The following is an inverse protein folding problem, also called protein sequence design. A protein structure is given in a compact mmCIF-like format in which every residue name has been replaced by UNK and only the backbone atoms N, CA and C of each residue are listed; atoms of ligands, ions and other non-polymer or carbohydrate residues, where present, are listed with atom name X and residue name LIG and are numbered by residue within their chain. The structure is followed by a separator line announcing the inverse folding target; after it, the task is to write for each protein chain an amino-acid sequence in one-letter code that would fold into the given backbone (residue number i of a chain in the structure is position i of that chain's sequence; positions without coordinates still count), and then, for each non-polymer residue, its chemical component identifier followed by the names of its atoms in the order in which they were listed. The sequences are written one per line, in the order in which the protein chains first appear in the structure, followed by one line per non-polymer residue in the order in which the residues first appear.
data_IF_994145507797
#
_entry.id   IF_994145507797
#
_cell.length_a   1.000
_cell.length_b   1.000
_cell.length_c   1.000
_cell.angle_alpha   90.00
_cell.angle_beta   90.00
_cell.angle_gamma   90.00
#
_symmetry.space_group_name_H-M   'P 1'
#
loop_
_entity.id
_entity.type
_entity.pdbx_description
1 polymer ?
#
# COMPACT_ATOMS: atom_id res chain seq x y z
N UNK A 1 -39.94 -67.45 22.40
CA UNK A 1 -39.92 -68.26 23.74
C UNK A 1 -39.28 -67.92 24.69
N UNK A 2 -39.51 -66.87 25.57
CA UNK A 2 -39.55 -67.43 27.20
C UNK A 2 -38.05 -67.50 27.54
N UNK A 3 -37.38 -66.88 28.50
CA UNK A 3 -37.32 -66.13 29.55
C UNK A 3 -36.64 -66.63 30.68
N UNK A 4 -36.22 -66.24 31.64
CA UNK A 4 -35.99 -65.87 32.89
C UNK A 4 -34.83 -66.68 33.73
N UNK A 5 -34.64 -66.17 34.67
CA UNK A 5 -33.32 -66.27 35.51
C UNK A 5 -31.80 -66.06 35.72
N UNK A 6 -30.83 -65.64 36.85
CA UNK A 6 -31.68 -65.15 38.25
C UNK A 6 -30.11 -64.38 38.99
N UNK A 7 -30.87 -63.42 39.51
CA UNK A 7 -30.01 -63.07 40.86
C UNK A 7 -28.80 -64.00 41.37
N UNK A 8 -28.05 -63.38 42.02
CA UNK A 8 -27.73 -63.88 43.66
C UNK A 8 -26.54 -62.33 43.84
N UNK A 9 -27.12 -61.54 45.35
CA UNK A 9 -26.21 -60.89 45.81
C UNK A 9 -25.95 -61.31 47.69
N UNK A 10 -24.85 -60.89 47.83
CA UNK A 10 -24.21 -60.93 49.43
C UNK A 10 -23.26 -60.54 49.15
N UNK A 11 -23.42 -59.34 50.58
CA UNK A 11 -22.09 -58.44 51.07
C UNK A 11 -21.18 -59.06 52.40
N UNK A 12 -19.59 -58.75 52.04
CA UNK A 12 -19.41 -58.76 53.16
C UNK A 12 -18.55 -57.63 53.47
N UNK A 13 -17.84 -56.90 55.02
CA UNK A 13 -17.42 -56.06 55.43
C UNK A 13 -16.19 -56.09 56.05
N UNK A 14 -15.23 -54.88 55.60
CA UNK A 14 -14.00 -54.30 56.85
C UNK A 14 -13.34 -55.51 57.03
N UNK A 15 -11.65 -54.84 56.70
CA UNK A 15 -10.99 -53.90 57.65
C UNK A 15 -9.37 -53.35 57.02
N UNK A 16 -8.89 -52.28 56.45
CA UNK A 16 -8.08 -51.38 57.52
C UNK A 16 -6.98 -51.91 57.44
N UNK A 17 -6.43 -50.61 56.83
CA UNK A 17 -4.99 -50.61 57.18
C UNK A 17 -3.48 -51.33 57.26
N UNK A 18 -2.46 -51.23 56.19
CA UNK A 18 -0.80 -50.98 56.80
C UNK A 18 -0.23 -50.10 55.56
N UNK A 19 -0.11 -48.89 55.17
CA UNK A 19 1.74 -48.39 55.27
C UNK A 19 2.17 -48.79 53.92
N UNK A 20 2.45 -46.95 53.19
CA UNK A 20 3.49 -46.55 53.18
C UNK A 20 4.81 -47.52 52.44
N UNK A 21 4.19 -47.11 50.83
CA UNK A 21 5.89 -46.41 49.99
C UNK A 21 5.32 -45.70 49.43
N UNK A 22 6.14 -44.43 50.18
CA UNK A 22 6.82 -43.23 49.91
C UNK A 22 8.18 -43.92 49.00
N UNK A 23 8.71 -43.50 47.89
CA UNK A 23 8.94 -42.48 47.57
C UNK A 23 9.30 -42.25 45.80
N UNK A 24 9.59 -41.46 44.90
CA UNK A 24 10.45 -41.29 43.49
C UNK A 24 9.72 -41.87 42.73
N UNK A 25 8.73 -40.86 41.87
CA UNK A 25 8.62 -40.65 40.77
C UNK A 25 8.08 -39.39 39.99
N UNK A 26 8.89 -38.92 39.64
CA UNK A 26 8.57 -37.91 38.61
C UNK A 26 8.34 -36.55 39.00
N UNK A 27 9.15 -35.50 39.93
CA UNK A 27 9.47 -34.06 40.03
C UNK A 27 10.08 -33.80 38.48
N UNK A 28 9.08 -33.95 37.37
CA UNK A 28 9.51 -33.41 35.81
C UNK A 28 8.68 -32.75 35.42
N UNK A 29 8.84 -31.62 34.90
CA UNK A 29 7.95 -30.84 33.98
C UNK A 29 6.47 -30.15 34.32
N UNK A 30 6.34 -28.92 34.96
CA UNK A 30 5.51 -28.33 34.43
C UNK A 30 6.28 -26.83 34.19
N UNK A 31 6.92 -27.08 33.64
CA UNK A 31 6.87 -25.68 32.04
C UNK A 31 6.10 -25.91 31.43
N UNK A 32 5.31 -25.06 31.05
CA UNK A 32 4.30 -24.27 30.25
C UNK A 32 4.82 -24.89 28.90
N UNK A 33 4.00 -25.82 28.41
CA UNK A 33 4.28 -26.16 27.10
C UNK A 33 4.35 -25.43 25.80
N UNK A 34 3.62 -23.84 26.30
CA UNK A 34 3.41 -22.37 25.67
C UNK A 34 4.73 -22.27 25.73
N UNK A 35 5.71 -21.68 26.38
CA UNK A 35 6.53 -21.15 27.23
C UNK A 35 8.17 -21.88 26.21
N UNK A 36 8.04 -23.42 26.15
CA UNK A 36 9.35 -24.22 25.82
C UNK A 36 8.30 -23.80 24.00
N UNK A 37 7.47 -24.11 24.14
CA UNK A 37 7.29 -23.79 22.11
C UNK A 37 7.64 -22.44 21.69
N UNK A 38 7.23 -21.32 22.44
CA UNK A 38 7.65 -20.39 22.31
C UNK A 38 9.42 -19.92 21.67
N UNK A 39 9.90 -20.88 22.81
CA UNK A 39 11.19 -21.27 22.50
C UNK A 39 11.61 -21.35 21.42
N UNK A 40 11.24 -22.22 21.11
CA UNK A 40 11.50 -23.29 20.34
C UNK A 40 11.38 -22.38 19.22
N UNK A 41 10.10 -22.32 18.93
CA UNK A 41 9.56 -21.08 17.44
C UNK A 41 10.71 -20.07 17.63
N UNK A 42 11.53 -19.67 18.52
CA UNK A 42 11.92 -18.18 18.87
C UNK A 42 13.20 -18.36 17.98
N UNK A 43 13.66 -20.03 18.25
CA UNK A 43 15.48 -20.55 17.88
C UNK A 43 15.06 -21.15 16.34
N UNK A 44 14.41 -21.67 15.84
CA UNK A 44 13.53 -21.87 14.66
C UNK A 44 13.72 -21.23 13.59
N UNK A 45 12.91 -19.64 14.16
CA UNK A 45 12.72 -18.44 13.34
C UNK A 45 13.99 -17.86 12.79
N UNK A 46 14.82 -17.61 14.18
CA UNK A 46 16.42 -17.25 13.80
C UNK A 46 17.42 -17.94 13.20
N UNK A 47 17.31 -19.50 13.17
CA UNK A 47 18.68 -20.05 12.53
C UNK A 47 18.15 -20.84 11.11
N UNK A 48 16.72 -20.91 10.88
CA UNK A 48 15.93 -21.10 9.35
C UNK A 48 15.02 -20.33 8.64
N UNK A 49 14.12 -19.42 9.65
CA UNK A 49 13.49 -18.69 8.90
C UNK A 49 13.58 -17.15 9.01
N UNK A 50 15.04 -16.91 9.10
CA UNK A 50 15.27 -15.60 9.09
C UNK A 50 14.77 -14.14 9.48
N UNK A 51 14.35 -15.01 11.03
CA UNK A 51 13.71 -14.15 12.16
C UNK A 51 12.08 -13.83 11.45
N UNK A 52 11.62 -14.56 10.79
CA UNK A 52 9.81 -14.11 10.09
C UNK A 52 9.18 -14.81 11.41
N UNK A 53 8.22 -13.90 11.73
CA UNK A 53 7.38 -14.29 12.77
C UNK A 53 6.76 -15.45 12.43
N UNK A 54 6.54 -16.74 12.81
CA UNK A 54 6.43 -17.83 12.66
C UNK A 54 5.74 -18.49 14.18
N UNK A 55 4.47 -19.39 14.09
CA UNK A 55 3.86 -20.23 15.33
C UNK A 55 3.25 -21.30 14.30
N UNK A 56 3.20 -22.24 15.57
CA UNK A 56 3.38 -23.82 15.54
C UNK A 56 1.52 -23.70 15.29
N UNK A 57 1.20 -24.93 14.10
CA UNK A 57 -0.19 -25.08 14.10
C UNK A 57 -0.01 -26.75 13.97
N UNK A 58 -1.29 -27.53 14.28
CA UNK A 58 -1.68 -28.87 14.28
C UNK A 58 -2.20 -28.92 12.98
N UNK A 59 -2.81 -28.03 12.72
CA UNK A 59 -3.76 -28.24 11.19
C UNK A 59 -3.28 -28.05 10.01
N UNK A 60 -2.86 -28.28 9.10
CA UNK A 60 -2.58 -28.22 7.81
C UNK A 60 -3.52 -27.07 6.96
N UNK A 61 -3.55 -26.29 7.14
CA UNK A 61 -4.16 -25.11 6.54
C UNK A 61 -3.53 -24.50 5.15
N UNK A 62 -4.46 -24.05 3.89
CA UNK A 62 -3.80 -23.28 3.29
C UNK A 62 -4.47 -22.18 3.06
N UNK A 63 -3.41 -21.02 3.14
CA UNK A 63 -4.55 -19.97 2.60
C UNK A 63 -5.13 -20.06 1.34
N UNK A 64 -6.32 -19.72 1.22
CA UNK A 64 -6.90 -19.51 -0.28
C UNK A 64 -6.95 -18.14 -0.34
N UNK A 65 -6.26 -17.25 -1.33
CA UNK A 65 -6.56 -16.18 -1.71
C UNK A 65 -7.86 -14.89 -1.78
N UNK A 66 -8.99 -16.00 -2.15
CA UNK A 66 -10.27 -15.84 -2.34
C UNK A 66 -11.17 -15.70 -1.28
N UNK A 67 -10.43 -16.70 -0.31
CA UNK A 67 -11.60 -16.56 1.19
C UNK A 67 -10.52 -15.46 1.93
N UNK A 68 -9.15 -14.62 1.82
CA UNK A 68 -9.23 -13.63 2.25
C UNK A 68 -9.48 -12.15 2.74
N UNK A 69 -9.69 -11.53 3.25
CA UNK A 69 -10.92 -10.39 3.09
C UNK A 69 -10.12 -9.58 2.66
N UNK A 70 -10.51 -8.82 1.54
CA UNK A 70 -10.16 -7.83 0.43
C UNK A 70 -9.45 -6.37 1.75
N UNK A 71 -8.93 -5.51 1.25
CA UNK A 71 -8.07 -4.26 1.80
C UNK A 71 -9.14 -3.46 1.54
N UNK A 72 -10.08 -2.93 2.72
CA UNK A 72 -10.72 -1.86 2.50
C UNK A 72 -10.34 -0.82 1.92
N UNK A 73 -10.88 0.37 0.73
CA UNK A 73 -10.87 1.50 0.32
C UNK A 73 -11.17 2.76 1.01
N UNK A 74 -10.37 3.52 1.37
CA UNK A 74 -10.52 4.97 2.05
C UNK A 74 -11.38 5.69 1.33
N UNK A 75 -12.53 6.26 2.04
CA UNK A 75 -12.91 7.44 1.33
C UNK A 75 -13.23 8.80 2.32
N UNK A 76 -13.74 9.75 2.08
CA UNK A 76 -13.53 11.14 2.81
C UNK A 76 -15.31 11.52 2.59
N UNK A 77 -15.32 11.60 1.26
CA UNK A 77 -16.48 12.05 1.09
C UNK A 77 -17.34 11.12 -0.67
N UNK A 78 -18.90 11.10 0.03
CA UNK A 78 -19.40 10.50 -0.58
C UNK A 78 -19.59 10.81 -2.28
N UNK A 79 -20.41 10.40 -3.16
CA UNK A 79 -20.72 10.60 -4.49
C UNK A 79 -21.17 11.92 -4.91
N UNK A 80 -21.27 12.57 -3.64
CA UNK A 80 -22.45 13.74 -3.67
C UNK A 80 -21.01 15.08 -3.54
N UNK A 81 -20.38 14.40 -2.93
CA UNK A 81 -18.79 15.35 -2.47
C UNK A 81 -19.05 15.81 -0.85
N UNK A 82 -20.33 14.94 -0.27
CA UNK A 82 -20.66 15.34 1.11
C UNK A 82 -20.08 14.24 2.07
N UNK A 83 -19.39 14.80 3.33
CA UNK A 83 -18.17 13.91 4.26
C UNK A 83 -18.88 12.93 4.62
N UNK A 84 -18.59 11.79 4.95
CA UNK A 84 -18.71 10.03 5.39
C UNK A 84 -18.94 10.58 6.90
N UNK A 85 -17.78 10.96 6.89
CA UNK A 85 -17.30 10.63 8.83
C UNK A 85 -16.99 12.45 8.83
N UNK A 86 -17.64 13.14 9.53
CA UNK A 86 -16.92 14.67 9.82
C UNK A 86 -15.64 14.48 10.81
N UNK A 87 -15.21 13.46 11.30
CA UNK A 87 -14.03 13.61 12.14
C UNK A 87 -12.85 13.56 10.82
N UNK A 88 -13.07 12.88 9.77
CA UNK A 88 -12.14 12.90 8.23
C UNK A 88 -12.63 13.92 7.78
N UNK A 89 -13.35 15.35 7.80
CA UNK A 89 -12.65 16.56 7.42
C UNK A 89 -11.66 17.64 7.50
N UNK A 90 -10.98 17.36 6.40
CA UNK A 90 -9.27 18.07 6.66
C UNK A 90 -9.61 19.86 6.52
N UNK A 91 -11.04 20.44 6.39
CA UNK A 91 -11.03 21.69 7.03
C UNK A 91 -10.15 22.77 6.38
N UNK A 92 -10.46 22.41 4.49
CA UNK A 92 -9.28 23.19 4.13
C UNK A 92 -10.39 23.99 3.69
N UNK A 93 -9.42 25.43 3.82
CA UNK A 93 -9.63 26.99 3.30
C UNK A 93 -10.37 26.97 1.77
N UNK A 94 -11.39 27.59 1.83
CA UNK A 94 -12.02 27.82 0.35
C UNK A 94 -11.33 28.95 -0.85
N UNK A 95 -10.04 29.43 -0.36
CA UNK A 95 -8.81 29.35 -1.25
C UNK A 95 -8.14 28.26 -2.07
N UNK A 96 -8.02 27.22 -1.41
CA UNK A 96 -6.76 25.91 -1.54
C UNK A 96 -8.08 25.35 -2.09
N UNK A 97 -9.04 25.22 -1.68
CA UNK A 97 -9.90 24.03 -2.51
C UNK A 97 -10.52 24.52 -3.69
N UNK A 98 -10.83 26.39 -4.06
CA UNK A 98 -10.79 26.34 -5.27
C UNK A 98 -9.93 26.32 -6.40
N UNK A 99 -8.62 26.25 -5.18
CA UNK A 99 -7.07 26.33 -6.40
C UNK A 99 -6.71 24.56 -6.92
N UNK A 100 -7.00 23.79 -5.99
CA UNK A 100 -7.35 22.23 -6.15
C UNK A 100 -8.21 22.36 -7.83
N UNK A 101 -9.48 22.86 -7.75
CA UNK A 101 -10.53 22.65 -8.77
C UNK A 101 -9.99 23.34 -9.93
N UNK A 102 -9.46 24.25 -9.92
CA UNK A 102 -8.70 24.99 -11.25
C UNK A 102 -8.02 24.41 -11.91
N UNK A 103 -7.06 23.74 -10.67
CA UNK A 103 -5.71 23.09 -11.26
C UNK A 103 -6.35 21.66 -12.27
N UNK A 104 -6.77 21.20 -11.63
CA UNK A 104 -7.33 20.10 -11.85
C UNK A 104 -8.50 20.45 -13.65
N UNK A 105 -9.41 21.24 -13.31
CA UNK A 105 -10.03 21.90 -14.63
C UNK A 105 -9.08 22.02 -15.67
N UNK A 106 -7.44 22.58 -15.58
CA UNK A 106 -6.66 23.19 -16.27
C UNK A 106 -5.69 22.31 -16.77
N UNK A 107 -5.46 21.27 -16.09
CA UNK A 107 -4.81 19.96 -16.84
C UNK A 107 -6.27 19.26 -17.98
N UNK A 108 -7.38 19.48 -17.54
CA UNK A 108 -8.68 18.64 -18.18
C UNK A 108 -8.85 19.67 -19.80
N UNK A 109 -8.56 20.86 -19.68
CA UNK A 109 -8.68 21.84 -20.91
C UNK A 109 -7.14 21.62 -21.64
N UNK A 110 -6.03 21.53 -20.83
CA UNK A 110 -4.98 20.93 -21.46
C UNK A 110 -4.91 19.87 -22.59
N UNK A 111 -5.25 18.90 -21.56
CA UNK A 111 -5.31 17.67 -22.39
C UNK A 111 -6.01 17.63 -23.37
N UNK A 112 -7.48 18.08 -23.58
CA UNK A 112 -8.14 18.05 -24.68
C UNK A 112 -7.65 18.96 -25.92
N UNK A 113 -7.06 19.72 -25.68
CA UNK A 113 -5.97 20.89 -26.39
C UNK A 113 -5.09 20.00 -27.35
N UNK A 114 -4.45 18.99 -26.62
CA UNK A 114 -2.97 18.52 -27.02
C UNK A 114 -3.45 17.33 -27.60
N UNK A 115 -3.85 16.54 -26.97
CA UNK A 115 -4.73 15.19 -27.28
C UNK A 115 -5.52 15.79 -29.39
N UNK A 116 -6.20 17.08 -29.08
CA UNK A 116 -6.68 16.99 -30.52
C UNK A 116 -5.46 17.57 -32.11
N UNK A 117 -4.67 18.62 -30.81
CA UNK A 117 -3.43 18.50 -31.97
C UNK A 117 -2.41 17.12 -32.42
N UNK A 118 -2.90 16.25 -31.31
CA UNK A 118 -1.87 15.09 -31.79
C UNK A 118 -2.97 14.51 -32.95
N UNK A 119 -4.27 13.90 -33.00
CA UNK A 119 -5.37 13.83 -34.24
C UNK A 119 -5.05 14.64 -35.60
N UNK A 120 -4.54 15.61 -35.35
CA UNK A 120 -3.99 16.24 -36.23
C UNK A 120 -2.56 16.48 -37.09
N UNK A 121 -1.81 15.67 -36.57
CA UNK A 121 -0.32 15.38 -36.45
C UNK A 121 0.38 16.82 -35.73
N UNK A 122 0.23 17.40 -35.13
CA UNK A 122 0.75 18.35 -35.44
C UNK A 122 2.11 18.56 -34.11
N UNK A 123 1.29 17.33 -32.96
CA UNK A 123 2.43 16.78 -32.52
C UNK A 123 2.70 15.50 -32.22
N UNK A 124 3.67 14.79 -32.36
CA UNK A 124 3.66 12.95 -32.78
C UNK A 124 2.88 12.21 -31.76
N UNK A 125 2.73 12.56 -30.52
CA UNK A 125 2.04 11.89 -29.28
C UNK A 125 1.37 12.33 -28.20
N UNK A 126 0.64 12.00 -27.57
CA UNK A 126 0.10 13.11 -26.24
C UNK A 126 -0.80 11.24 -25.58
N UNK A 127 -0.60 11.98 -24.10
CA UNK A 127 -1.22 10.84 -23.33
C UNK A 127 -2.34 11.72 -22.28
N UNK A 128 -3.76 11.78 -22.27
CA UNK A 128 -4.55 12.50 -21.53
C UNK A 128 -4.84 11.78 -20.09
N UNK A 129 -4.95 12.47 -19.09
CA UNK A 129 -4.74 12.24 -17.65
C UNK A 129 -6.38 12.61 -17.14
N UNK A 130 -7.17 12.00 -17.71
CA UNK A 130 -8.91 12.06 -17.59
C UNK A 130 -9.04 10.91 -16.64
N UNK A 131 -9.80 11.00 -15.42
CA UNK A 131 -10.40 10.72 -13.98
C UNK A 131 -9.01 10.34 -13.38
N UNK A 132 -7.66 11.35 -13.31
CA UNK A 132 -6.63 10.71 -12.60
C UNK A 132 -6.25 11.96 -12.34
N UNK A 133 -6.79 13.22 -12.37
CA UNK A 133 -6.20 14.57 -11.73
C UNK A 133 -6.55 15.13 -10.65
N UNK A 134 -7.42 14.65 -9.80
CA UNK A 134 -7.50 14.33 -8.16
C UNK A 134 -6.56 13.60 -7.93
N UNK A 135 -5.89 12.50 -8.58
CA UNK A 135 -4.72 11.84 -7.46
C UNK A 135 -3.87 12.90 -7.95
N UNK A 136 -3.17 13.00 -8.92
CA UNK A 136 -1.77 13.96 -8.83
C UNK A 136 -1.95 15.12 -8.29
N UNK A 137 -3.28 15.96 -8.60
CA UNK A 137 -3.14 17.18 -7.81
C UNK A 137 -3.46 17.11 -5.88
N UNK A 138 -4.33 16.44 -5.90
CA UNK A 138 -4.43 16.00 -4.33
C UNK A 138 -3.29 15.55 -3.47
N UNK A 139 -2.65 14.82 -3.78
CA UNK A 139 -1.54 13.98 -3.63
C UNK A 139 -0.26 15.19 -3.40
N UNK A 140 0.17 15.81 -4.97
CA UNK A 140 1.26 16.88 -4.66
C UNK A 140 0.58 18.31 -3.94
N UNK A 141 -0.52 18.42 -4.00
CA UNK A 141 -1.01 19.71 -2.76
C UNK A 141 -0.31 19.15 -1.17
N UNK A 142 -0.69 17.84 -0.78
CA UNK A 142 -0.25 17.20 0.65
C UNK A 142 1.76 17.24 0.37
N UNK A 143 2.57 17.38 -0.32
CA UNK A 143 3.69 17.45 -0.57
C UNK A 143 4.52 18.90 -0.53
N UNK A 144 5.30 18.85 0.38
CA UNK A 144 6.30 19.97 0.01
C UNK A 144 6.85 20.96 -1.42
N UNK A 145 6.91 21.72 -1.72
CA UNK A 145 7.64 22.32 -2.84
C UNK A 145 9.05 21.79 -3.05
N UNK A 146 9.91 21.21 -1.92
CA UNK A 146 10.76 20.77 -1.67
C UNK A 146 10.87 19.17 -2.29
N UNK A 147 10.00 18.21 -1.88
CA UNK A 147 10.13 17.31 -1.89
C UNK A 147 10.30 16.94 -3.73
N UNK A 148 11.31 15.50 -3.51
CA UNK A 148 11.64 15.33 -4.79
C UNK A 148 10.77 14.28 -5.29
N UNK A 149 10.10 14.59 -6.78
CA UNK A 149 9.09 13.56 -7.75
C UNK A 149 9.70 12.85 -8.14
N UNK A 150 9.73 11.30 -8.72
CA UNK A 150 9.62 10.63 -9.46
C UNK A 150 8.42 9.99 -9.89
N UNK A 151 7.75 10.26 -11.35
CA UNK A 151 7.03 9.62 -11.92
C UNK A 151 6.89 8.72 -12.67
N UNK A 152 5.83 7.90 -13.52
CA UNK A 152 6.21 7.60 -14.66
C UNK A 152 5.34 8.53 -16.33
N UNK A 153 4.31 8.76 -16.37
CA UNK A 153 3.96 9.63 -17.82
C UNK A 153 2.57 10.06 -17.47
N UNK A 154 1.44 9.77 -16.56
CA UNK A 154 0.26 10.51 -16.35
C UNK A 154 0.58 11.61 -15.15
N UNK A 155 1.60 11.88 -14.21
CA UNK A 155 1.74 12.57 -13.34
C UNK A 155 1.68 13.95 -13.42
N UNK A 156 1.49 14.73 -14.63
CA UNK A 156 1.01 16.04 -15.38
C UNK A 156 0.99 17.12 -14.27
N UNK A 157 -0.40 16.13 -13.94
CA UNK A 157 -1.01 17.32 -12.87
C UNK A 157 -0.36 17.57 -11.48
N UNK A 158 1.10 17.25 -11.42
CA UNK A 158 1.58 17.47 -10.22
C UNK A 158 2.62 18.51 -10.59
N UNK A 159 3.21 18.45 -11.74
CA UNK A 159 3.49 19.99 -12.48
C UNK A 159 2.79 20.95 -12.68
N UNK A 160 1.76 21.12 -13.14
CA UNK A 160 0.62 22.06 -13.08
C UNK A 160 0.14 22.43 -11.68
N UNK A 161 0.35 21.83 -10.72
CA UNK A 161 0.24 22.24 -9.29
C UNK A 161 1.28 22.92 -8.91
N UNK A 162 2.85 22.37 -8.82
CA UNK A 162 3.94 23.27 -8.89
C UNK A 162 4.30 24.29 -9.40
N UNK A 163 3.29 24.78 -10.30
CA UNK A 163 3.44 25.87 -10.96
C UNK A 163 4.37 25.68 -12.79
N UNK A 164 4.20 24.58 -12.96
CA UNK A 164 4.72 24.77 -14.53
C UNK A 164 4.08 25.14 -15.62
N UNK A 165 4.52 26.27 -16.26
CA UNK A 165 3.78 26.90 -16.94
C UNK A 165 3.03 25.97 -18.20
N UNK A 166 2.19 26.54 -18.51
CA UNK A 166 1.35 25.49 -19.86
C UNK A 166 2.53 25.82 -21.25
N UNK A 167 3.29 26.81 -21.08
CA UNK A 167 4.58 27.15 -22.42
C UNK A 167 5.34 26.27 -22.56
N UNK A 168 6.12 25.75 -20.99
CA UNK A 168 6.74 25.03 -21.19
C UNK A 168 5.99 23.19 -21.28
N UNK A 169 4.92 23.12 -21.19
CA UNK A 169 4.23 21.97 -21.39
C UNK A 169 3.97 22.09 -22.84
N UNK A 170 3.55 22.90 -23.81
CA UNK A 170 3.77 22.65 -24.69
C UNK A 170 4.68 22.73 -25.58
N UNK A 171 6.17 23.51 -25.12
CA UNK A 171 7.77 23.43 -25.78
C UNK A 171 8.06 21.96 -25.76
N UNK A 172 7.99 21.43 -24.60
CA UNK A 172 8.00 20.04 -24.73
C UNK A 172 7.90 18.97 -25.83
N UNK A 173 6.21 19.10 -25.71
CA UNK A 173 5.34 18.13 -26.43
C UNK A 173 5.60 18.61 -28.02
N UNK A 174 5.80 20.12 -28.81
CA UNK A 174 6.59 20.20 -29.96
C UNK A 174 8.07 19.78 -29.61
N UNK A 175 8.46 19.81 -28.94
CA UNK A 175 10.21 19.48 -29.14
C UNK A 175 10.56 20.89 -29.87
N UNK A 176 9.94 22.29 -29.19
CA UNK A 176 10.70 23.58 -29.99
C UNK A 176 12.18 23.52 -29.47
N UNK A 177 12.62 24.88 -30.29
CA UNK A 177 13.50 25.48 -29.31
C UNK A 177 13.86 25.90 -27.58
N UNK A 178 12.82 26.24 -27.08
CA UNK A 178 12.96 26.84 -25.70
C UNK A 178 12.41 25.38 -25.32
N UNK A 179 12.00 24.25 -25.07
CA UNK A 179 11.90 22.75 -24.52
C UNK A 179 13.83 22.53 -24.02
N UNK A 180 13.51 22.96 -22.82
CA UNK A 180 14.75 22.16 -21.33
C UNK A 180 15.27 21.41 -21.91
N UNK A 181 14.51 20.15 -22.50
CA UNK A 181 14.71 18.91 -23.14
C UNK A 181 15.32 18.48 -24.08
N UNK A 182 15.34 19.76 -24.90
CA UNK A 182 15.57 19.91 -26.38
C UNK A 182 15.16 19.17 -27.57
N UNK A 183 14.38 19.02 -27.12
CA UNK A 183 13.09 17.80 -28.12
C UNK A 183 13.93 16.67 -28.43
N UNK A 184 14.58 16.02 -27.42
CA UNK A 184 15.13 14.86 -27.40
C UNK A 184 14.32 13.48 -26.72
N UNK A 185 13.45 14.19 -26.18
CA UNK A 185 12.88 12.71 -25.57
C UNK A 185 11.08 12.88 -26.30
N UNK A 186 10.14 11.75 -26.36
CA UNK A 186 8.98 11.61 -26.49
C UNK A 186 8.52 12.89 -25.93
N UNK A 187 6.99 13.65 -26.71
CA UNK A 187 5.78 14.22 -26.02
C UNK A 187 5.42 13.64 -24.95
N UNK A 188 4.99 14.06 -23.65
CA UNK A 188 4.77 13.71 -22.58
C UNK A 188 5.97 13.22 -21.43
N UNK A 189 7.29 13.21 -21.85
CA UNK A 189 8.18 12.74 -21.21
C UNK A 189 8.79 14.22 -20.47
N UNK A 190 7.74 14.98 -19.78
CA UNK A 190 8.08 16.28 -18.88
C UNK A 190 9.48 16.16 -17.95
N UNK A 191 10.25 16.86 -17.16
CA UNK A 191 10.91 16.87 -16.74
C UNK A 191 11.43 18.64 -16.01
N UNK A 192 11.25 18.88 -14.98
CA UNK A 192 11.90 19.90 -14.09
C UNK A 192 12.64 20.13 -13.14
N UNK A 193 13.99 20.45 -12.88
CA UNK A 193 14.86 20.63 -11.80
C UNK A 193 14.16 21.50 -10.73
N UNK A 194 13.74 23.21 -11.34
CA UNK A 194 13.45 24.12 -10.67
C UNK A 194 11.76 23.65 -9.94
N UNK A 195 11.25 22.60 -10.49
CA UNK A 195 9.75 22.20 -9.67
C UNK A 195 10.45 20.52 -8.68
N UNK A 196 11.66 19.83 -8.35
CA UNK A 196 12.07 18.94 -8.37
C UNK A 196 11.09 17.43 -8.21
N UNK A 197 11.14 17.83 -10.34
CA UNK A 197 10.50 16.69 -10.83
C UNK A 197 11.49 16.44 -11.49
N UNK A 198 11.99 14.83 -11.40
CA UNK A 198 12.69 14.38 -12.06
C UNK A 198 12.25 13.74 -13.68
N UNK A 199 12.82 13.87 -14.78
CA UNK A 199 12.59 13.58 -15.97
C UNK A 199 11.94 11.79 -16.14
N UNK A 200 10.48 12.16 -16.67
CA UNK A 200 10.28 10.81 -17.59
C UNK A 200 11.10 10.26 -18.06
N UNK A 201 10.97 8.63 -18.09
CA UNK A 201 11.17 7.92 -19.18
C UNK A 201 9.93 7.33 -19.34
N UNK A 202 10.41 6.23 -20.70
CA UNK A 202 9.59 5.20 -21.28
C UNK A 202 9.57 4.19 -20.44
N UNK A 203 10.69 3.44 -19.86
CA UNK A 203 10.89 2.29 -19.34
C UNK A 203 10.21 2.42 -17.92
N UNK A 204 9.20 1.29 -17.83
CA UNK A 204 7.86 1.31 -16.99
C UNK A 204 8.97 0.75 -15.34
N UNK A 205 8.51 1.37 -14.56
CA UNK A 205 8.94 1.43 -13.06
C UNK A 205 10.47 1.24 -12.38
N UNK A 206 11.34 1.85 -13.46
CA UNK A 206 12.68 1.79 -13.51
C UNK A 206 13.40 3.24 -12.58
N UNK A 207 12.06 3.96 -11.95
CA UNK A 207 12.06 5.02 -11.21
C UNK A 207 11.42 4.49 -10.33
N UNK A 208 11.01 3.96 -9.37
CA UNK A 208 10.84 2.99 -8.35
C UNK A 208 11.65 2.57 -7.40
N UNK A 209 12.95 1.72 -7.81
CA UNK A 209 13.97 1.56 -7.17
C UNK A 209 15.00 3.16 -6.97
N UNK A 210 15.50 3.29 -8.07
CA UNK A 210 15.64 4.58 -8.43
C UNK A 210 15.08 6.24 -7.01
N UNK A 211 13.69 6.48 -7.27
CA UNK A 211 13.16 6.82 -6.01
C UNK A 211 13.78 6.36 -4.58
N UNK A 212 13.44 4.90 -4.04
CA UNK A 212 14.46 4.49 -3.16
C UNK A 212 15.79 4.96 -3.07
N UNK A 213 16.80 5.07 -3.59
CA UNK A 213 18.08 5.40 -3.79
C UNK A 213 18.21 6.83 -3.13
N UNK A 214 16.88 7.68 -3.75
CA UNK A 214 17.43 9.46 -3.59
C UNK A 214 16.53 9.32 -2.35
N UNK A 215 15.99 8.92 -1.74
CA UNK A 215 15.35 8.90 -0.18
C UNK A 215 16.10 8.19 0.65
N UNK A 216 16.77 7.44 0.30
CA UNK A 216 17.95 6.74 1.20
C UNK A 216 19.06 8.07 1.52
N UNK A 217 19.27 8.54 0.20
CA UNK A 217 20.80 9.60 0.68
C UNK A 217 19.79 10.90 1.19
N UNK A 218 18.69 11.24 1.23
CA UNK A 218 18.28 12.69 1.73
C UNK A 218 18.23 12.04 2.96
N UNK A 219 17.90 10.92 3.74
CA UNK A 219 18.06 10.13 4.80
C UNK A 219 19.31 10.21 5.49
N UNK A 220 20.77 10.29 4.97
CA UNK A 220 21.26 10.59 5.23
C UNK A 220 22.44 11.62 5.77
#
# INVERSE_FOLDING_TARGET
MVGMASRLFRFGLRSYLANAHTTLTTAVTFYSTAEVDSFRVHEFTEKYLHHRKAVFTEKMTFVDPAQVPTVPIYRVTDSTGKFVDPSQDPNLDKEFAMNVYRKMSLVEQMDKILYDSQRQGRISFYMTNFGEEASHIGSASALQDDDLIYAQYREVGVLMWRGYSLESFMNQCYGNAEDIGKGKQMPVHYGSLEHNFVTISSPLANQIPQAVGSAYAFKR
#
